data_IF_454925616935
#
_entry.id   IF_454925616935
#
_cell.length_a   1.000
_cell.length_b   1.000
_cell.length_c   1.000
_cell.angle_alpha   90.00
_cell.angle_beta   90.00
_cell.angle_gamma   90.00
#
_symmetry.space_group_name_H-M   'P 1'
#
loop_
_entity.id
_entity.type
_entity.pdbx_description
1 polymer ?
#
# COMPACT_ATOMS: atom_id res chain seq x y z
N UNK A 1 -9.83 19.83 15.51
CA UNK A 1 -9.11 18.12 16.13
C UNK A 1 -8.77 18.16 14.15
N UNK A 2 -7.57 18.19 13.67
CA UNK A 2 -7.46 17.58 12.65
C UNK A 2 -8.03 15.78 12.44
N UNK A 3 -9.11 15.80 11.30
CA UNK A 3 -9.28 14.54 11.03
C UNK A 3 -8.34 13.75 10.95
N UNK A 4 -8.28 12.81 11.43
CA UNK A 4 -7.37 11.53 10.92
C UNK A 4 -8.44 10.73 9.24
N UNK A 5 -6.73 11.30 8.17
CA UNK A 5 -7.70 10.78 7.02
C UNK A 5 -7.07 9.11 7.00
N UNK A 6 -7.45 8.04 7.75
CA UNK A 6 -6.81 6.77 8.20
C UNK A 6 -8.40 6.29 7.48
N UNK A 7 -7.68 5.40 6.42
CA UNK A 7 -8.52 4.34 5.90
C UNK A 7 -8.81 2.86 6.56
N UNK A 8 -9.60 2.54 6.48
CA UNK A 8 -10.18 0.88 7.59
C UNK A 8 -10.64 0.18 6.28
N UNK A 9 -10.26 -0.94 6.65
CA UNK A 9 -10.38 -1.86 6.38
C UNK A 9 -10.08 -3.68 6.32
N UNK A 10 -10.76 -4.65 6.06
CA UNK A 10 -10.64 -5.83 6.41
C UNK A 10 -9.74 -6.97 5.45
N UNK A 11 -8.88 -7.22 5.28
CA UNK A 11 -8.45 -8.34 4.56
C UNK A 11 -9.21 -9.77 5.19
N UNK A 12 -9.70 -10.45 4.09
CA UNK A 12 -10.75 -11.84 3.74
C UNK A 12 -9.32 -13.33 3.86
N UNK A 13 -9.87 -14.23 3.80
CA UNK A 13 -9.13 -15.49 3.38
C UNK A 13 -8.93 -15.41 1.67
N UNK A 14 -8.00 -15.55 1.38
CA UNK A 14 -8.18 -15.61 -0.66
C UNK A 14 -7.66 -14.08 -1.33
N UNK A 15 -7.64 -13.45 0.01
CA UNK A 15 -7.34 -11.77 -0.70
C UNK A 15 -6.49 -11.97 -1.96
N UNK A 16 -5.76 -12.55 -1.81
CA UNK A 16 -4.18 -12.25 -2.66
C UNK A 16 -4.08 -13.03 -3.78
N UNK A 17 -5.37 -13.70 -3.98
CA UNK A 17 -5.68 -14.47 -5.14
C UNK A 17 -6.12 -13.42 -6.14
N UNK A 18 -6.71 -12.07 -5.85
CA UNK A 18 -7.64 -10.99 -6.46
C UNK A 18 -6.85 -9.73 -6.58
N UNK A 19 -5.49 -10.08 -6.68
CA UNK A 19 -4.95 -8.84 -6.47
C UNK A 19 -4.95 -7.69 -7.36
N UNK A 20 -4.29 -8.30 -8.95
CA UNK A 20 -4.98 -7.96 -10.09
C UNK A 20 -6.07 -6.77 -10.13
N UNK A 21 -7.18 -7.68 -9.84
CA UNK A 21 -8.63 -7.48 -9.77
C UNK A 21 -8.97 -5.72 -8.52
N UNK A 22 -8.13 -6.30 -7.34
CA UNK A 22 -7.83 -4.99 -6.56
C UNK A 22 -6.98 -3.85 -7.13
N UNK A 23 -6.24 -4.08 -7.77
CA UNK A 23 -5.47 -2.85 -8.54
C UNK A 23 -5.99 -2.11 -9.85
N UNK A 24 -7.13 -3.09 -10.59
CA UNK A 24 -7.66 -2.32 -11.44
C UNK A 24 -9.02 -1.65 -11.02
N UNK A 25 -9.43 -1.90 -9.35
CA UNK A 25 -10.56 -1.44 -9.33
C UNK A 25 -9.91 0.59 -8.62
N UNK A 26 -8.88 0.25 -8.74
CA UNK A 26 -8.34 2.08 -8.01
C UNK A 26 -8.38 2.82 -9.69
N UNK A 27 -8.37 2.39 -10.58
CA UNK A 27 -8.94 3.04 -11.90
C UNK A 27 -10.15 3.44 -11.86
N UNK A 28 -11.23 3.09 -10.99
CA UNK A 28 -12.35 3.32 -11.26
C UNK A 28 -12.33 4.58 -10.17
N UNK A 29 -11.35 5.10 -9.81
CA UNK A 29 -11.36 6.37 -9.08
C UNK A 29 -11.73 7.54 -10.20
N UNK A 30 -12.50 7.94 -9.67
CA UNK A 30 -12.71 9.39 -11.12
C UNK A 30 -11.63 10.21 -11.22
N UNK A 31 -11.10 10.30 -12.83
CA UNK A 31 -10.40 11.34 -13.00
C UNK A 31 -8.81 10.45 -12.67
N UNK A 32 -8.72 9.28 -12.34
CA UNK A 32 -7.34 8.52 -12.46
C UNK A 32 -7.87 7.49 -13.54
N UNK A 33 -6.93 8.00 -14.34
CA UNK A 33 -6.67 6.96 -15.61
C UNK A 33 -6.00 5.99 -15.81
N UNK A 34 -6.38 4.11 -16.09
CA UNK A 34 -5.35 3.12 -16.05
C UNK A 34 -3.91 3.11 -16.35
N UNK A 35 -3.80 3.82 -17.20
CA UNK A 35 -2.38 3.97 -17.80
C UNK A 35 -1.61 4.64 -16.77
N UNK A 36 -1.96 5.24 -15.57
CA UNK A 36 -1.63 6.10 -14.73
C UNK A 36 -0.74 5.00 -13.55
N UNK A 37 -1.66 4.38 -13.70
CA UNK A 37 -0.99 3.06 -12.75
C UNK A 37 0.30 1.81 -13.20
N UNK A 38 1.18 2.55 -13.34
CA UNK A 38 2.47 1.90 -13.41
C UNK A 38 3.27 1.80 -12.15
N UNK A 39 3.09 1.35 -10.91
CA UNK A 39 3.57 0.59 -10.04
C UNK A 39 4.80 1.56 -9.31
N UNK A 40 4.79 3.01 -9.89
CA UNK A 40 5.80 3.71 -9.35
C UNK A 40 4.91 4.31 -8.39
N UNK A 41 6.44 4.86 -6.77
CA UNK A 41 5.89 5.46 -5.83
C UNK A 41 5.24 6.91 -6.27
N UNK A 42 5.59 7.59 -7.67
CA UNK A 42 4.56 8.58 -7.71
C UNK A 42 3.50 8.89 -8.95
N UNK A 43 2.83 7.20 -9.34
CA UNK A 43 1.60 6.94 -9.49
C UNK A 43 0.79 7.09 -8.59
N UNK A 44 1.57 6.04 -6.93
CA UNK A 44 0.78 6.06 -5.98
C UNK A 44 0.51 7.85 -5.53
N UNK A 45 1.45 8.29 -5.28
CA UNK A 45 1.14 9.94 -5.12
C UNK A 45 0.02 10.45 -5.41
N UNK A 46 -0.08 10.25 -7.10
CA UNK A 46 -1.43 10.86 -8.03
C UNK A 46 -2.72 10.27 -7.53
N UNK A 47 -2.77 8.92 -6.91
CA UNK A 47 -4.15 8.55 -6.44
C UNK A 47 -4.07 8.59 -4.92
N UNK A 48 -2.91 8.78 -3.84
CA UNK A 48 -3.23 9.84 -2.94
C UNK A 48 -4.03 11.24 -3.17
N UNK A 49 -3.30 12.29 -3.76
CA UNK A 49 -3.77 13.38 -4.47
C UNK A 49 -5.59 13.20 -4.76
N UNK A 50 -6.16 12.15 -5.62
CA UNK A 50 -7.32 11.86 -5.88
C UNK A 50 -8.14 11.79 -4.37
N UNK A 51 -7.64 11.14 -3.78
CA UNK A 51 -8.33 10.59 -2.65
C UNK A 51 -8.52 12.07 -1.61
N UNK A 52 -7.15 12.37 -1.55
CA UNK A 52 -7.35 13.76 -0.29
C UNK A 52 -8.53 14.67 -1.03
N UNK A 53 -8.37 14.81 -2.19
CA UNK A 53 -9.18 16.07 -3.00
C UNK A 53 -10.79 15.92 -2.69
N UNK A 54 -10.93 14.82 -2.14
CA UNK A 54 -12.33 13.92 -2.42
C UNK A 54 -12.88 14.04 -0.83
N UNK A 55 -11.73 13.84 0.25
CA UNK A 55 -12.26 13.27 1.56
C UNK A 55 -13.20 14.12 2.18
N UNK A 56 -13.36 15.37 2.34
CA UNK A 56 -14.59 15.84 2.38
C UNK A 56 -16.23 15.57 1.90
N UNK A 57 -15.66 15.41 0.64
CA UNK A 57 -16.94 14.69 -0.30
C UNK A 57 -17.63 13.69 0.60
N UNK A 58 -19.54 13.86 1.06
CA UNK A 58 -20.07 13.23 1.64
C UNK A 58 -20.18 11.73 0.95
N UNK A 59 -20.31 11.28 -0.29
CA UNK A 59 -20.81 10.26 -1.39
C UNK A 59 -18.92 9.60 -1.15
N UNK A 60 -18.26 10.50 -1.33
CA UNK A 60 -16.62 9.06 -1.10
C UNK A 60 -16.79 8.89 0.58
N UNK A 61 -16.77 9.50 1.47
CA UNK A 61 -16.90 9.13 2.74
C UNK A 61 -17.76 7.69 3.07
N UNK A 62 -18.72 7.84 2.10
CA UNK A 62 -19.35 6.31 2.05
C UNK A 62 -18.46 5.16 1.15
N UNK A 63 -17.89 5.71 0.54
CA UNK A 63 -17.10 4.60 -0.56
C UNK A 63 -15.79 4.20 0.15
N UNK A 64 -14.92 5.20 1.20
CA UNK A 64 -13.85 5.33 1.05
C UNK A 64 -13.48 3.95 1.65
N UNK A 65 -14.27 2.97 2.10
CA UNK A 65 -13.92 1.71 3.04
C UNK A 65 -13.86 1.01 2.18
N UNK A 66 -14.21 0.48 0.93
CA UNK A 66 -13.87 0.43 -0.43
C UNK A 66 -12.62 0.47 -0.83
N UNK A 67 -11.84 1.34 -0.95
CA UNK A 67 -10.49 1.97 -1.46
C UNK A 67 -9.25 0.78 -0.70
N UNK A 68 -9.25 0.26 0.78
CA UNK A 68 -8.68 0.03 1.62
C UNK A 68 -7.94 -1.31 0.53
N UNK A 69 -8.58 -2.30 0.10
CA UNK A 69 -7.96 -3.38 -0.53
C UNK A 69 -7.14 -2.93 -2.08
N UNK A 70 -7.82 -1.63 -2.85
CA UNK A 70 -6.94 -1.71 -3.66
C UNK A 70 -5.51 -0.78 -3.80
N UNK A 71 -5.64 0.10 -2.61
CA UNK A 71 -4.73 0.37 -2.53
C UNK A 71 -3.78 -0.13 -1.44
N UNK A 72 -3.95 -1.32 -1.23
CA UNK A 72 -2.91 -2.21 -0.31
C UNK A 72 -2.33 -3.20 -0.92
N UNK A 73 -3.52 -3.64 -2.27
CA UNK A 73 -2.53 -4.46 -3.43
C UNK A 73 -1.60 -3.64 -4.09
N UNK A 74 -2.13 -2.23 -4.20
CA UNK A 74 -0.91 -1.27 -5.25
C UNK A 74 0.12 -1.16 -4.33
N UNK A 75 0.29 -0.87 -3.18
CA UNK A 75 1.65 -0.99 -2.76
C UNK A 75 2.45 -1.42 -2.51
N UNK A 76 1.23 -3.44 -2.18
CA UNK A 76 2.15 -4.53 -2.14
C UNK A 76 3.13 -4.85 -3.28
N UNK A 77 2.32 -4.65 -4.54
CA UNK A 77 2.52 -4.58 -6.03
C UNK A 77 3.82 -3.94 -6.01
N UNK A 78 3.77 -2.69 -5.84
CA UNK A 78 5.21 -2.11 -5.94
C UNK A 78 6.22 -2.78 -4.66
N UNK A 79 6.37 -3.53 -3.73
CA UNK A 79 7.19 -3.71 -2.57
C UNK A 79 7.33 -5.05 -3.69
N UNK A 80 6.68 -5.59 -4.20
CA UNK A 80 6.76 -7.03 -5.03
C UNK A 80 7.86 -6.91 -5.83
N UNK A 81 7.23 -5.86 -6.86
CA UNK A 81 8.46 -5.67 -7.84
C UNK A 81 9.93 -5.23 -7.58
N UNK A 82 9.72 -4.19 -6.50
CA UNK A 82 11.03 -3.76 -6.19
C UNK A 82 12.23 -5.29 -5.78
N UNK A 83 11.64 -6.00 -5.29
CA UNK A 83 12.41 -7.57 -4.45
C UNK A 83 12.19 -8.64 -5.57
N UNK A 84 12.68 -8.32 -6.56
CA UNK A 84 12.83 -9.46 -7.84
C UNK A 84 11.23 -10.30 -7.89
N UNK A 85 9.91 -9.75 -7.80
CA UNK A 85 9.16 -10.59 -7.90
C UNK A 85 8.69 -12.17 -6.98
N UNK A 86 8.65 -10.75 -5.69
CA UNK A 86 8.35 -11.51 -4.37
C UNK A 86 6.91 -12.27 -4.54
N UNK A 87 6.81 -13.47 -3.65
CA UNK A 87 5.60 -13.69 -3.09
C UNK A 87 3.89 -13.21 -2.30
N UNK A 88 3.43 -13.34 -2.32
CA UNK A 88 2.33 -12.69 -1.42
C UNK A 88 2.16 -13.53 -0.38
N UNK A 89 2.35 -13.20 1.01
CA UNK A 89 1.50 -13.93 2.20
C UNK A 89 1.00 -13.34 3.06
N UNK A 90 -0.09 -13.97 3.30
CA UNK A 90 -1.29 -13.47 4.19
C UNK A 90 -1.10 -14.60 5.64
N UNK A 91 -0.46 -13.77 6.73
CA UNK A 91 -0.33 -14.15 8.39
C UNK A 91 -1.35 -13.84 9.17
N UNK A 92 -1.88 -14.28 9.97
CA UNK A 92 -2.89 -14.10 10.67
C UNK A 92 -1.75 -13.48 11.81
N UNK A 93 -2.22 -12.74 12.34
CA UNK A 93 -1.55 -12.18 14.09
C UNK A 93 -2.25 -13.01 15.22
N UNK A 94 -1.51 -13.20 15.75
CA UNK A 94 -1.81 -13.96 16.72
C UNK A 94 -2.50 -13.27 18.12
N UNK A 95 -1.98 -12.24 18.11
CA UNK A 95 -2.82 -11.39 19.49
C UNK A 95 -4.09 -10.67 19.34
N UNK A 96 -4.36 -10.55 17.43
CA UNK A 96 -5.74 -9.62 17.42
C UNK A 96 -6.48 -11.05 16.51
N UNK A 97 -5.75 -12.04 15.64
CA UNK A 97 -6.65 -12.88 15.14
C UNK A 97 -6.77 -12.20 13.64
N UNK A 98 -6.32 -10.74 13.36
CA UNK A 98 -6.22 -10.22 12.03
C UNK A 98 -5.59 -10.93 10.84
N UNK A 99 -5.56 -10.74 9.79
CA UNK A 99 -4.77 -10.96 8.51
C UNK A 99 -4.43 -9.83 7.84
N UNK A 100 -2.67 -10.41 7.97
CA UNK A 100 -2.43 -9.74 7.95
C UNK A 100 -1.09 -9.77 6.79
N UNK A 101 -1.22 -8.34 5.63
CA UNK A 101 0.06 -8.90 4.20
C UNK A 101 1.09 -8.81 4.07
N UNK A 102 2.33 -9.47 3.19
CA UNK A 102 3.01 -9.46 3.34
C UNK A 102 4.23 -9.97 2.10
N UNK A 103 5.00 -9.27 1.53
CA UNK A 103 5.35 -9.86 0.68
C UNK A 103 7.12 -10.79 1.24
N UNK A 104 6.91 -11.95 0.36
CA UNK A 104 8.73 -12.17 0.96
C UNK A 104 9.08 -12.41 -0.58
N UNK A 105 10.68 -12.71 -0.41
CA UNK A 105 11.47 -13.25 -1.59
C UNK A 105 11.85 -14.29 -1.53
N UNK A 106 13.05 -14.96 -2.20
CA UNK A 106 13.55 -15.76 -2.49
C UNK A 106 14.18 -16.53 -1.65
N UNK A 107 14.62 -15.62 -0.27
CA UNK A 107 15.30 -15.44 1.40
C UNK A 107 14.12 -15.88 2.00
N UNK A 108 12.99 -16.35 1.88
CA UNK A 108 12.08 -15.84 3.05
C UNK A 108 12.61 -14.69 4.02
N UNK A 109 12.32 -13.54 3.21
CA UNK A 109 12.50 -12.01 4.20
C UNK A 109 11.26 -11.42 4.20
N UNK A 110 10.80 -11.14 4.65
CA UNK A 110 9.24 -10.88 5.18
C UNK A 110 9.22 -8.84 5.20
N UNK A 111 8.73 -8.46 4.01
CA UNK A 111 8.30 -6.99 3.82
C UNK A 111 7.37 -6.95 4.25
N UNK A 112 7.14 -6.13 5.25
CA UNK A 112 5.73 -5.23 5.75
C UNK A 112 4.89 -4.11 4.67
N UNK A 113 4.15 -4.42 3.81
CA UNK A 113 3.86 -3.77 3.33
C UNK A 113 3.00 -2.40 3.78
N UNK A 114 2.17 -2.79 4.46
CA UNK A 114 1.42 -1.75 5.40
C UNK A 114 2.66 -0.77 6.25
N UNK A 115 4.19 -0.77 6.44
CA UNK A 115 4.71 -0.35 6.15
C UNK A 115 5.49 1.52 5.36
N UNK A 116 5.18 0.92 4.45
CA UNK A 116 4.86 1.84 3.13
C UNK A 116 3.39 2.39 3.32
N UNK A 117 2.42 1.73 3.85
CA UNK A 117 1.21 2.62 3.86
C UNK A 117 1.22 2.95 5.28
N UNK A 118 2.14 3.31 5.90
CA UNK A 118 1.65 3.78 7.63
C UNK A 118 2.06 5.15 7.84
N UNK A 119 3.20 5.24 7.19
CA UNK A 119 3.46 7.32 6.73
C UNK A 119 2.24 7.64 5.96
N UNK A 120 1.38 6.87 5.29
CA UNK A 120 -0.15 7.38 4.42
C UNK A 120 -0.95 7.91 5.49
N UNK A 121 -0.94 7.07 6.40
CA UNK A 121 -2.43 7.45 8.15
C UNK A 121 -2.16 8.31 8.92
N UNK A 122 -0.87 8.56 9.14
CA UNK A 122 -0.68 9.33 10.44
C UNK A 122 0.06 11.06 10.29
N UNK A 123 0.55 11.34 9.14
CA UNK A 123 1.22 12.67 8.77
C UNK A 123 0.46 13.46 8.01
N UNK A 124 -0.40 14.25 8.71
CA UNK A 124 -1.03 15.55 7.89
C UNK A 124 0.00 16.85 8.49
N UNK A 125 0.97 16.84 8.56
CA UNK A 125 1.52 18.12 9.03
C UNK A 125 3.06 18.19 8.69
N UNK A 126 3.81 17.48 7.38
CA UNK A 126 4.60 17.75 6.91
C UNK A 126 4.26 17.82 5.17
N UNK A 127 3.96 19.03 4.29
CA UNK A 127 4.33 19.70 3.10
C UNK A 127 5.93 18.53 2.62
N UNK A 128 5.73 18.24 1.35
CA UNK A 128 7.16 17.89 0.78
C UNK A 128 7.49 16.15 0.76
N UNK A 129 7.21 15.20 0.13
CA UNK A 129 8.43 14.68 -0.50
C UNK A 129 9.43 14.27 0.55
N UNK A 130 9.83 13.71 1.26
CA UNK A 130 11.03 12.77 1.98
C UNK A 130 11.39 11.98 2.34
N UNK A 131 10.54 10.89 1.85
CA UNK A 131 11.14 9.08 2.15
C UNK A 131 12.19 8.96 0.98
N UNK A 132 12.91 9.09 0.55
CA UNK A 132 14.28 8.74 -0.02
C UNK A 132 14.61 7.91 0.78
N UNK A 133 13.83 6.08 0.49
CA UNK A 133 14.74 5.43 1.37
C UNK A 133 15.75 5.05 0.34
N UNK A 134 16.40 5.69 0.59
CA UNK A 134 18.11 5.15 0.46
C UNK A 134 18.10 4.00 0.74
N UNK A 135 17.98 2.84 0.28
CA UNK A 135 18.57 1.52 0.57
C UNK A 135 20.16 1.44 0.38
N UNK A 136 20.86 1.97 1.09
CA UNK A 136 22.37 1.11 1.37
C UNK A 136 22.20 -0.23 1.05
N UNK A 137 22.34 -1.05 0.55
CA UNK A 137 22.85 -1.99 0.56
C UNK A 137 23.90 -2.47 1.40
N UNK A 138 23.96 -2.63 2.52
CA UNK A 138 24.97 -3.16 3.72
C UNK A 138 25.07 -4.59 3.23
N UNK A 139 26.42 -4.76 2.14
CA UNK A 139 26.67 -5.81 2.15
C UNK A 139 27.18 -6.99 3.42
N UNK A 140 26.91 -8.12 3.49
CA UNK A 140 27.61 -9.02 4.03
C UNK A 140 29.04 -8.71 4.09
N UNK A 141 30.01 -8.30 5.63
CA UNK A 141 31.15 -7.97 5.49
C UNK A 141 31.46 -9.79 5.20
N UNK A 142 32.27 -10.34 4.78
CA UNK A 142 33.04 -11.06 4.32
C UNK A 142 33.52 -11.22 5.52
N UNK A 143 33.82 -12.37 7.06
CA UNK A 143 33.90 -12.93 7.99
C UNK A 143 35.27 -13.55 7.74
N UNK A 144 36.32 -13.07 7.81
CA UNK A 144 37.96 -13.63 7.57
C UNK A 144 38.32 -13.93 9.23
#
# INVERSE_FOLDING_TARGET
MPSEHMLKGVITPGWEEHIDQHVDQLANLPGLDRDILDFSTFSLDMVEGRILSRWDNKSFQEQRAALFSPLLAYAGEIVRRSVFEGAWLITKDEETGTLEPWIVDEYDRKYYIMGLVVPFINDLNNLCLRARVEVIPKLPKKMR
#
